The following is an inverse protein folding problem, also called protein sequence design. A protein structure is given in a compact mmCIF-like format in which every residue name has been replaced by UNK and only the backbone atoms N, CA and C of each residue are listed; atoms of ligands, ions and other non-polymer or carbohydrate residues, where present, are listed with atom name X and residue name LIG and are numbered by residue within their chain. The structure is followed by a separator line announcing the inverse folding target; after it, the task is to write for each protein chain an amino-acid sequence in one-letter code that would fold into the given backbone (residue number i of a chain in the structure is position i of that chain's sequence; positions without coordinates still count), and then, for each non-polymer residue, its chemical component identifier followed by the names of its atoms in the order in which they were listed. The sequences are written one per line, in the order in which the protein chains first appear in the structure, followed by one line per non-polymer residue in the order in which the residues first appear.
data_IF_113173361171
#
_entry.id   IF_113173361171
#
_cell.length_a   1.000
_cell.length_b   1.000
_cell.length_c   1.000
_cell.angle_alpha   90.00
_cell.angle_beta   90.00
_cell.angle_gamma   90.00
#
_symmetry.space_group_name_H-M   'P 1'
#
loop_
_entity.id
_entity.type
_entity.pdbx_description
1 polymer ?
#
# COMPACT_ATOMS: atom_id res chain seq x y z
N UNK A 1 0.89 -23.22 -12.17
CA UNK A 1 2.46 -23.29 -12.19
C UNK A 1 3.32 -21.88 -13.13
N UNK A 2 2.86 -21.12 -12.27
CA UNK A 2 3.60 -19.74 -12.84
C UNK A 2 5.34 -19.87 -12.63
N UNK A 3 6.10 -20.25 -13.80
CA UNK A 3 7.45 -20.20 -13.68
C UNK A 3 8.42 -19.25 -13.57
N UNK A 4 8.89 -19.05 -12.33
CA UNK A 4 9.62 -18.23 -11.83
C UNK A 4 10.83 -17.76 -13.00
N UNK A 5 11.36 -16.96 -13.29
CA UNK A 5 12.28 -17.23 -14.62
C UNK A 5 13.17 -16.22 -13.51
N UNK A 6 14.78 -17.01 -12.97
CA UNK A 6 15.66 -16.53 -12.86
C UNK A 6 16.13 -15.98 -13.85
N UNK A 7 16.56 -14.81 -13.31
CA UNK A 7 17.29 -13.41 -14.27
C UNK A 7 18.35 -12.88 -13.78
N UNK A 8 19.28 -13.04 -14.27
CA UNK A 8 20.96 -12.20 -13.64
C UNK A 8 20.67 -11.16 -13.71
N UNK A 9 19.73 -10.31 -14.37
CA UNK A 9 19.45 -9.29 -14.41
C UNK A 9 18.52 -8.22 -13.32
N UNK A 10 19.57 -7.19 -12.91
CA UNK A 10 19.07 -6.19 -11.98
C UNK A 10 17.72 -5.44 -12.08
N UNK A 11 17.25 -5.41 -11.46
CA UNK A 11 15.80 -4.18 -12.10
C UNK A 11 16.61 -2.72 -12.47
N UNK A 12 15.84 -2.63 -13.71
CA UNK A 12 16.32 -0.92 -14.08
C UNK A 12 16.22 -0.21 -13.07
N UNK A 13 17.25 1.38 -13.15
CA UNK A 13 16.76 2.24 -12.34
C UNK A 13 15.62 2.69 -12.28
N UNK A 14 14.66 3.13 -10.94
CA UNK A 14 13.42 3.31 -10.79
C UNK A 14 13.53 3.99 -9.50
N UNK A 15 12.56 5.51 -9.15
CA UNK A 15 11.70 5.74 -8.69
C UNK A 15 10.39 5.08 -7.93
N UNK A 16 10.12 5.87 -6.85
CA UNK A 16 8.77 5.63 -5.83
C UNK A 16 8.03 4.06 -6.38
N UNK A 17 9.06 2.77 -6.10
CA UNK A 17 8.41 1.63 -6.05
C UNK A 17 8.56 1.34 -4.57
N UNK A 18 8.06 0.07 -4.12
CA UNK A 18 8.40 -0.89 -3.05
C UNK A 18 8.97 -1.50 -3.00
N UNK A 19 9.81 -1.92 -1.88
CA UNK A 19 10.58 -2.99 -1.44
C UNK A 19 10.57 -3.67 0.04
N UNK A 20 9.71 -4.80 0.29
CA UNK A 20 9.87 -5.23 1.56
C UNK A 20 10.42 -6.28 2.24
N UNK A 21 10.88 -6.88 3.26
CA UNK A 21 11.50 -8.04 3.72
C UNK A 21 10.38 -9.11 3.68
N UNK A 22 10.58 -10.45 2.96
CA UNK A 22 9.77 -11.13 3.13
C UNK A 22 9.94 -11.81 4.08
N UNK A 23 11.74 -12.67 4.77
CA UNK A 23 11.76 -12.73 5.74
C UNK A 23 13.37 -12.45 5.71
N UNK A 24 14.40 -12.92 6.34
CA UNK A 24 16.01 -12.85 6.39
C UNK A 24 16.95 -12.39 4.98
N UNK A 25 16.59 -13.65 4.31
CA UNK A 25 17.10 -13.77 3.38
C UNK A 25 16.49 -13.29 1.80
N UNK A 26 15.48 -12.94 1.93
CA UNK A 26 14.39 -12.53 0.61
C UNK A 26 13.68 -10.67 1.01
N UNK A 27 13.77 -9.93 0.11
CA UNK A 27 13.10 -8.89 -0.59
C UNK A 27 12.11 -9.22 -1.68
N UNK A 28 10.83 -8.47 -1.54
CA UNK A 28 10.19 -8.45 -2.59
C UNK A 28 9.79 -6.91 -3.04
N UNK A 29 9.73 -6.91 -4.68
CA UNK A 29 10.08 -5.39 -4.61
C UNK A 29 8.41 -5.46 -5.52
N UNK A 30 7.97 -4.15 -5.58
CA UNK A 30 6.52 -3.77 -6.77
C UNK A 30 6.46 -2.18 -7.22
N UNK A 31 6.64 -2.75 -8.57
CA UNK A 31 6.16 -1.25 -9.24
C UNK A 31 7.51 -0.21 -9.41
N UNK A 32 6.81 1.12 -9.23
CA UNK A 32 8.01 1.99 -9.63
C UNK A 32 7.83 3.08 -10.95
N UNK A 33 8.19 4.06 -11.23
CA UNK A 33 8.53 4.57 -12.20
C UNK A 33 9.91 4.44 -12.80
N UNK A 34 10.14 3.80 -14.07
CA UNK A 34 11.15 3.39 -14.96
C UNK A 34 11.52 4.62 -15.85
N UNK A 35 13.04 4.72 -16.84
CA UNK A 35 13.14 5.71 -17.19
C UNK A 35 13.04 4.87 -18.66
N UNK A 36 13.00 5.20 -20.21
CA UNK A 36 12.27 4.97 -21.24
C UNK A 36 14.05 4.49 -21.42
N UNK A 37 14.38 3.88 -22.04
CA UNK A 37 15.56 3.74 -22.89
C UNK A 37 15.32 4.38 -23.81
N UNK A 38 16.59 5.58 -23.87
CA UNK A 38 17.22 6.31 -24.81
C UNK A 38 16.38 8.08 -24.68
N UNK A 39 15.40 7.89 -23.97
CA UNK A 39 14.43 8.91 -24.05
C UNK A 39 14.38 9.72 -22.75
N UNK A 40 13.62 10.78 -22.17
CA UNK A 40 13.96 11.41 -20.91
C UNK A 40 12.38 10.82 -19.97
N UNK A 41 11.66 10.88 -20.53
CA UNK A 41 10.38 10.19 -20.62
C UNK A 41 10.35 9.11 -19.71
N UNK A 42 9.46 8.69 -18.50
CA UNK A 42 9.02 8.26 -17.46
C UNK A 42 7.83 7.29 -17.68
N UNK A 43 8.03 5.70 -17.57
CA UNK A 43 6.62 5.39 -17.30
C UNK A 43 6.66 4.65 -16.11
N UNK A 44 4.99 3.96 -15.58
CA UNK A 44 4.93 3.18 -14.47
C UNK A 44 5.09 1.70 -15.22
N UNK A 45 5.83 0.82 -13.79
CA UNK A 45 5.73 -0.21 -14.13
C UNK A 45 4.99 -1.34 -13.36
N UNK A 46 4.79 -2.15 -13.67
CA UNK A 46 4.38 -3.52 -13.01
C UNK A 46 5.46 -4.69 -12.28
N UNK A 47 6.74 -4.41 -12.59
CA UNK A 47 7.89 -5.12 -12.53
C UNK A 47 7.50 -5.66 -11.31
N UNK A 48 7.49 -6.91 -10.63
CA UNK A 48 7.34 -7.88 -9.55
C UNK A 48 8.65 -8.85 -9.55
N UNK A 49 9.00 -8.65 -8.04
CA UNK A 49 10.33 -9.04 -8.70
C UNK A 49 10.38 -10.03 -6.74
N UNK A 50 11.08 -11.06 -6.42
CA UNK A 50 11.53 -11.56 -5.33
C UNK A 50 13.41 -11.37 -5.69
N UNK A 51 14.51 -10.42 -4.83
CA UNK A 51 15.45 -11.09 -4.32
C UNK A 51 15.86 -11.72 -3.45
N UNK A 52 17.12 -12.87 -3.65
CA UNK A 52 17.37 -13.57 -2.93
C UNK A 52 18.99 -12.80 -2.29
N UNK A 53 18.84 -12.18 -0.88
CA UNK A 53 20.74 -11.67 -0.34
C UNK A 53 21.47 -12.77 -0.32
N UNK A 54 21.12 -13.97 -0.46
CA UNK A 54 22.04 -14.69 0.15
C UNK A 54 23.06 -15.22 -1.25
N UNK A 55 21.84 -15.14 -2.30
CA UNK A 55 22.50 -15.39 -3.83
C UNK A 55 23.18 -14.62 -4.70
N UNK A 56 22.75 -13.15 -4.36
CA UNK A 56 22.67 -11.74 -4.77
C UNK A 56 21.67 -12.03 -5.95
N UNK A 57 20.68 -12.61 -6.54
CA UNK A 57 20.12 -13.14 -7.63
C UNK A 57 18.51 -12.33 -7.33
N UNK A 58 18.07 -11.72 -8.55
CA UNK A 58 16.81 -11.20 -9.07
C UNK A 58 16.04 -12.45 -9.74
N UNK A 59 14.69 -12.53 -8.94
CA UNK A 59 13.67 -13.92 -9.20
C UNK A 59 12.57 -12.95 -9.86
N UNK A 60 12.58 -12.63 -11.58
CA UNK A 60 11.34 -12.27 -11.81
C UNK A 60 9.76 -12.78 -12.17
N UNK A 61 8.84 -12.70 -11.77
CA UNK A 61 7.74 -13.10 -11.41
C UNK A 61 6.72 -12.75 -12.81
N UNK A 62 6.10 -13.54 -13.53
CA UNK A 62 5.26 -12.66 -14.69
C UNK A 62 4.23 -12.40 -14.61
N UNK A 63 3.60 -11.51 -15.64
CA UNK A 63 2.29 -11.26 -15.51
C UNK A 63 0.99 -12.36 -14.71
N UNK A 64 0.15 -12.37 -14.27
CA UNK A 64 -0.93 -13.00 -13.57
C UNK A 64 -2.27 -12.40 -13.41
N UNK A 65 -3.18 -13.28 -13.45
CA UNK A 65 -4.52 -12.81 -13.22
C UNK A 65 -4.55 -12.12 -11.54
N UNK A 66 -5.66 -11.00 -11.86
CA UNK A 66 -5.32 -10.06 -10.06
C UNK A 66 -4.09 -9.70 -9.62
N UNK A 67 -3.36 -9.60 -10.59
CA UNK A 67 -1.84 -8.50 -10.73
C UNK A 67 -2.40 -7.16 -10.44
N UNK A 68 -1.45 -6.62 -10.02
CA UNK A 68 -2.19 -5.07 -10.05
C UNK A 68 -1.93 -4.44 -10.98
N UNK A 69 -2.44 -3.48 -11.60
CA UNK A 69 -1.80 -2.44 -13.10
C UNK A 69 -0.68 -1.90 -12.45
N UNK A 70 0.39 -1.45 -13.15
CA UNK A 70 1.57 -0.40 -13.56
C UNK A 70 1.14 0.49 -12.66
N UNK A 71 2.15 0.55 -11.56
CA UNK A 71 1.82 2.03 -10.29
C UNK A 71 2.97 2.64 -10.16
N UNK A 72 3.06 3.81 -9.46
CA UNK A 72 4.25 4.44 -8.60
C UNK A 72 3.59 4.78 -7.38
N UNK A 73 4.22 5.04 -6.22
CA UNK A 73 3.87 6.29 -5.17
C UNK A 73 3.06 5.39 -4.37
N UNK A 74 2.60 3.93 -4.35
CA UNK A 74 1.89 3.09 -3.98
C UNK A 74 2.25 2.26 -2.70
N UNK A 75 1.67 2.17 -1.20
CA UNK A 75 1.97 1.33 -0.37
C UNK A 75 1.92 0.06 -0.26
N UNK A 76 2.66 -0.87 0.56
CA UNK A 76 3.02 -1.82 0.56
C UNK A 76 3.87 -2.14 2.21
N UNK A 77 2.31 -3.78 1.96
CA UNK A 77 3.55 -4.34 3.72
C UNK A 77 3.35 -5.55 3.44
N UNK A 78 4.37 -6.49 4.36
CA UNK A 78 3.74 -7.86 4.32
C UNK A 78 3.47 -8.29 5.52
N UNK A 79 2.53 -9.41 5.94
CA UNK A 79 2.05 -9.79 6.87
C UNK A 79 1.64 -11.17 6.59
N UNK A 80 2.07 -12.02 7.89
CA UNK A 80 1.45 -13.49 7.50
C UNK A 80 1.74 -14.17 5.97
N UNK A 81 3.57 -13.71 5.30
CA UNK A 81 4.04 -14.03 3.98
C UNK A 81 2.96 -13.78 2.81
N UNK A 82 2.45 -12.53 3.25
CA UNK A 82 1.52 -11.92 2.32
C UNK A 82 1.95 -10.50 2.05
N UNK A 83 2.16 -10.16 0.91
CA UNK A 83 2.38 -8.79 0.13
C UNK A 83 1.23 -7.80 -0.05
N UNK A 84 0.68 -6.97 0.45
CA UNK A 84 -0.60 -6.07 0.27
C UNK A 84 0.13 -4.85 -0.24
N UNK A 85 -0.92 -4.50 -1.26
CA UNK A 85 -0.65 -3.27 -1.98
C UNK A 85 -1.77 -2.46 -2.09
N UNK A 86 -1.85 -0.92 -1.69
CA UNK A 86 -2.14 0.04 -1.91
C UNK A 86 -2.11 1.48 -2.10
N UNK A 87 -3.27 1.81 -3.03
CA UNK A 87 -3.34 2.90 -3.78
C UNK A 87 -1.97 3.08 -4.84
N UNK A 88 -1.24 4.21 -5.45
CA UNK A 88 -0.24 4.57 -6.07
C UNK A 88 -0.99 5.69 -7.30
N UNK A 89 -0.57 5.76 -7.89
CA UNK A 89 -0.65 6.60 -9.42
C UNK A 89 -0.30 6.00 -10.87
N UNK A 90 -0.80 5.96 -11.87
CA UNK A 90 -0.27 5.57 -12.98
C UNK A 90 -0.82 7.00 -14.28
N UNK A 91 0.38 6.88 -14.72
CA UNK A 91 0.43 7.97 -15.90
C UNK A 91 0.01 7.28 -17.03
N UNK A 92 -1.08 7.96 -17.47
CA UNK A 92 -1.78 7.46 -18.81
C UNK A 92 -1.14 7.97 -20.19
N UNK A 93 -0.62 7.20 -21.14
CA UNK A 93 0.50 7.35 -22.44
C UNK A 93 -0.54 8.50 -23.13
N UNK A 94 -1.56 8.57 -23.12
CA UNK A 94 -2.47 8.94 -24.22
C UNK A 94 -2.66 10.80 -23.73
N UNK A 95 -2.89 10.90 -22.63
CA UNK A 95 -2.79 12.35 -21.85
C UNK A 95 -1.23 12.34 -20.75
N UNK A 96 -0.31 13.26 -20.94
CA UNK A 96 0.32 13.78 -20.29
C UNK A 96 -0.18 14.13 -18.22
N UNK A 97 -1.50 13.41 -18.46
CA UNK A 97 -2.11 13.60 -17.27
C UNK A 97 -1.72 12.29 -16.40
N UNK A 98 -1.23 12.48 -15.20
CA UNK A 98 -1.00 11.80 -14.03
C UNK A 98 -2.93 11.34 -13.85
N UNK A 99 -3.38 10.15 -13.79
CA UNK A 99 -4.39 9.63 -13.39
C UNK A 99 -3.88 8.62 -11.94
N UNK A 100 -4.24 9.16 -10.90
CA UNK A 100 -4.37 8.50 -9.85
C UNK A 100 -4.99 7.49 -9.63
N UNK A 101 -4.67 6.22 -9.86
CA UNK A 101 -4.75 5.32 -10.16
C UNK A 101 -6.17 4.52 -8.91
N UNK A 102 -6.93 3.71 -9.81
CA UNK A 102 -8.85 3.75 -9.34
C UNK A 102 -8.67 2.89 -8.50
N UNK A 103 -7.68 2.40 -7.76
CA UNK A 103 -8.14 0.45 -6.98
C UNK A 103 -8.70 1.14 -5.44
N UNK A 104 -10.13 0.88 -5.27
CA UNK A 104 -10.54 1.29 -4.46
C UNK A 104 -10.45 -0.32 -3.53
N UNK A 105 -9.61 -0.89 -3.69
CA UNK A 105 -9.14 -2.43 -3.15
C UNK A 105 -7.98 -2.07 -2.84
N UNK A 106 -7.71 -3.64 -2.10
CA UNK A 106 -6.45 -3.68 -1.54
C UNK A 106 -6.05 -5.27 -2.60
N UNK A 107 -4.67 -5.49 -3.19
CA UNK A 107 -4.33 -6.34 -3.96
C UNK A 107 -3.05 -6.68 -3.37
N UNK A 108 -3.25 -8.08 -2.79
CA UNK A 108 -2.64 -9.19 -2.19
C UNK A 108 -1.81 -10.37 -2.77
N UNK A 109 -0.55 -10.52 -2.87
CA UNK A 109 0.24 -11.68 -3.13
C UNK A 109 0.54 -12.81 -2.15
N UNK A 110 -0.27 -13.81 -2.38
CA UNK A 110 0.88 -14.72 -1.20
C UNK A 110 1.77 -15.71 -1.69
N UNK A 111 2.58 -15.14 -1.29
CA UNK A 111 4.03 -16.18 -1.43
C UNK A 111 4.42 -17.51 -0.82
N UNK A 112 3.30 -17.79 -0.37
CA UNK A 112 3.44 -19.19 -0.44
C UNK A 112 3.21 -20.06 -1.34
N UNK A 113 1.69 -19.49 -2.05
CA UNK A 113 1.14 -19.72 -3.27
C UNK A 113 1.80 -19.66 -4.28
N UNK A 114 2.41 -18.86 -4.56
CA UNK A 114 2.76 -17.58 -5.68
C UNK A 114 1.64 -17.40 -6.40
N UNK A 115 0.72 -17.03 -6.15
CA UNK A 115 -0.76 -16.24 -6.10
C UNK A 115 -1.37 -14.91 -5.80
N UNK A 116 -1.99 -14.29 -7.03
CA UNK A 116 -2.45 -12.78 -7.02
C UNK A 116 -4.02 -13.11 -6.83
N UNK A 117 -4.36 -12.54 -5.32
CA UNK A 117 -5.59 -12.08 -4.99
C UNK A 117 -6.44 -10.37 -4.70
N UNK A 118 -7.19 -10.51 -4.21
CA UNK A 118 -8.07 -9.12 -3.89
C UNK A 118 -8.62 -9.13 -2.95
N UNK A 119 -8.59 -8.00 -2.26
CA UNK A 119 -9.64 -7.65 -1.32
C UNK A 119 -10.31 -6.36 -1.49
N UNK A 120 -11.56 -6.82 -1.74
CA UNK A 120 -12.28 -5.57 -2.64
C UNK A 120 -13.37 -4.82 -1.34
N UNK A 121 -13.86 -3.40 -1.97
CA UNK A 121 -14.68 -2.91 -0.70
C UNK A 121 -15.91 -3.02 -1.68
N UNK A 122 -16.77 -4.02 -1.29
CA UNK A 122 -17.70 -4.48 -1.90
C UNK A 122 -18.84 -3.60 -2.66
N UNK A 123 -18.82 -2.21 -2.47
CA UNK A 123 -19.81 -1.25 -2.40
C UNK A 123 -19.69 0.56 -2.48
N UNK A 124 -19.22 1.46 -3.38
CA UNK A 124 -19.13 2.61 -2.82
C UNK A 124 -19.89 3.37 -2.21
N UNK A 125 -20.89 2.87 -2.07
CA UNK A 125 -22.42 3.24 -1.27
C UNK A 125 -22.90 2.94 -0.01
N UNK A 126 -21.40 1.93 0.68
CA UNK A 126 -22.18 1.50 1.52
C UNK A 126 -23.01 0.17 1.66
N UNK A 127 -23.33 -0.36 0.10
CA UNK A 127 -24.35 -1.36 0.36
C UNK A 127 -23.80 -2.68 0.56
N UNK A 128 -24.16 -3.51 1.14
CA UNK A 128 -23.54 -5.05 1.68
C UNK A 128 -23.64 -5.86 0.24
N UNK A 129 -22.39 -6.90 -0.24
CA UNK A 129 -22.70 -7.68 -0.65
C UNK A 129 -23.94 -8.59 -0.90
N UNK A 130 -24.60 -8.97 -1.56
CA UNK A 130 -26.09 -9.71 -1.34
C UNK A 130 -25.29 -11.38 -0.70
N UNK A 131 -25.95 -11.72 -0.26
CA UNK A 131 -25.54 -12.99 0.41
C UNK A 131 -25.71 -13.79 -0.06
N UNK A 132 -25.49 -13.84 -1.52
CA UNK A 132 -26.38 -14.69 -2.14
C UNK A 132 -24.64 -14.88 -3.61
N UNK A 133 -23.90 -13.42 -3.07
CA UNK A 133 -23.44 -13.36 -4.73
C UNK A 133 -21.84 -14.23 -3.82
N UNK A 134 -21.42 -15.31 -4.69
CA UNK A 134 -20.21 -15.84 -4.68
C UNK A 134 -19.06 -15.28 -5.37
N UNK A 135 -17.66 -14.85 -4.48
CA UNK A 135 -17.04 -14.62 -5.12
C UNK A 135 -15.79 -15.68 -5.82
N UNK A 136 -15.06 -15.05 -6.54
CA UNK A 136 -13.64 -15.89 -6.77
C UNK A 136 -13.27 -16.36 -5.97
N UNK A 137 -12.24 -17.55 -5.68
CA UNK A 137 -11.72 -17.73 -4.04
C UNK A 137 -10.56 -16.82 -3.45
N UNK A 138 -9.85 -16.32 -5.24
CA UNK A 138 -8.86 -14.88 -4.81
C UNK A 138 -9.80 -13.86 -4.17
N UNK A 139 -10.61 -13.44 -4.09
CA UNK A 139 -11.21 -12.35 -4.02
C UNK A 139 -12.01 -12.40 -2.11
N UNK A 140 -11.37 -11.61 -1.48
CA UNK A 140 -12.33 -11.13 -0.30
C UNK A 140 -12.69 -10.15 -0.43
N UNK A 141 -14.40 -9.79 0.32
CA UNK A 141 -14.95 -8.48 0.59
C UNK A 141 -14.86 -7.75 1.76
N UNK A 142 -14.32 -7.13 1.84
CA UNK A 142 -15.13 -5.99 2.98
C UNK A 142 -15.79 -5.48 3.59
N UNK A 143 -16.02 -4.94 4.47
CA UNK A 143 -17.37 -4.06 5.13
C UNK A 143 -18.25 -2.93 3.97
N UNK A 144 -17.31 -2.81 3.68
CA UNK A 144 -18.43 -2.19 2.39
C UNK A 144 -17.41 -0.22 2.46
N UNK A 145 -16.36 0.02 3.72
CA UNK A 145 -16.02 1.34 3.61
C UNK A 145 -15.07 1.38 3.26
N UNK A 146 -15.08 2.98 2.73
CA UNK A 146 -13.84 3.41 1.67
C UNK A 146 -12.75 3.55 2.39
N UNK A 147 -12.03 3.27 1.88
CA UNK A 147 -10.21 3.47 2.24
C UNK A 147 -10.04 5.00 1.49
N UNK A 148 -10.93 5.40 0.03
CA UNK A 148 -10.39 6.77 -0.31
C UNK A 148 -9.11 6.59 -1.26
N UNK A 149 -8.56 7.35 -2.11
CA UNK A 149 -7.28 6.93 -2.82
C UNK A 149 -6.27 8.12 -2.67
N UNK A 150 -5.03 7.51 -2.65
CA UNK A 150 -4.04 7.60 -1.61
C UNK A 150 -2.81 7.20 -2.34
N UNK A 151 -1.54 8.64 -3.01
CA UNK A 151 -0.56 8.23 -2.96
C UNK A 151 0.45 8.77 -1.98
N UNK A 152 1.46 8.02 -1.87
CA UNK A 152 2.38 8.23 -0.57
C UNK A 152 2.28 8.27 0.65
N UNK A 153 1.43 7.60 1.08
CA UNK A 153 0.82 6.89 2.23
C UNK A 153 1.55 6.17 2.82
N UNK A 154 1.79 5.76 4.12
CA UNK A 154 2.29 4.91 4.85
C UNK A 154 1.61 3.75 4.85
N UNK A 155 2.19 2.48 4.60
CA UNK A 155 1.43 1.22 5.05
C UNK A 155 2.40 0.64 5.99
N UNK A 156 1.59 -0.06 7.34
CA UNK A 156 2.39 -1.38 8.10
C UNK A 156 1.24 -2.39 8.59
N UNK A 157 1.82 -3.20 9.17
CA UNK A 157 0.74 -4.00 10.16
C UNK A 157 1.18 -3.87 11.43
N UNK A 158 -0.21 -3.90 11.97
CA UNK A 158 0.27 -3.82 13.74
C UNK A 158 -0.97 -4.83 14.02
N UNK A 159 -0.66 -5.92 15.28
CA UNK A 159 -2.03 -6.38 15.41
C UNK A 159 -2.75 -7.36 14.63
N UNK A 160 -1.63 -8.23 13.61
CA UNK A 160 -3.45 -8.63 12.38
C UNK A 160 -3.70 -7.40 11.94
N UNK A 161 -3.45 -6.14 11.81
CA UNK A 161 -4.12 -5.37 10.77
C UNK A 161 -3.36 -4.59 10.20
N UNK A 162 -3.84 -4.25 8.72
CA UNK A 162 -3.13 -3.69 7.82
C UNK A 162 -3.61 -2.00 8.12
N UNK A 163 -2.50 -1.12 8.40
CA UNK A 163 -2.88 0.07 8.76
C UNK A 163 -2.58 0.98 7.59
N UNK A 164 -2.91 1.96 7.40
CA UNK A 164 -2.68 3.07 6.26
C UNK A 164 -2.67 4.53 6.63
N UNK A 165 -1.83 5.27 6.79
CA UNK A 165 -1.51 6.23 7.42
C UNK A 165 -0.98 7.32 6.59
N UNK A 166 -1.55 8.76 6.40
CA UNK A 166 -1.27 10.01 5.63
C UNK A 166 -1.28 9.49 4.30
N UNK A 167 -0.81 10.52 3.49
CA UNK A 167 -0.59 10.76 2.12
C UNK A 167 -1.74 11.42 1.18
N UNK A 168 -1.04 11.65 0.19
CA UNK A 168 -1.78 13.15 -1.01
C UNK A 168 -3.09 12.37 -1.16
N UNK A 169 -4.29 12.63 -1.29
CA UNK A 169 -5.80 12.03 -2.03
C UNK A 169 -5.83 13.64 -3.15
N UNK A 170 -6.27 12.89 -4.07
CA UNK A 170 -6.31 13.59 -4.91
C UNK A 170 -8.08 13.78 -5.37
N UNK A 171 -9.06 12.93 -4.64
CA UNK A 171 -10.39 12.72 -4.80
C UNK A 171 -11.40 12.74 -3.37
N UNK A 172 -11.13 13.05 -2.30
CA UNK A 172 -11.75 12.99 -1.13
C UNK A 172 -12.59 13.15 -1.52
N UNK A 173 -14.13 12.49 -1.14
CA UNK A 173 -15.56 12.78 -1.70
C UNK A 173 -16.33 12.82 -0.67
N UNK A 174 -15.57 12.44 0.62
CA UNK A 174 -16.70 13.24 1.74
C UNK A 174 -16.08 13.72 2.75
N UNK A 175 -14.86 14.09 3.44
CA UNK A 175 -13.97 14.63 4.49
C UNK A 175 -13.19 15.79 4.11
N UNK A 176 -11.70 15.95 2.88
CA UNK A 176 -11.32 16.88 2.90
C UNK A 176 -12.09 18.51 2.78
N UNK A 177 -13.17 18.72 2.41
CA UNK A 177 -13.94 19.82 2.33
C UNK A 177 -14.17 20.46 3.49
N UNK A 178 -13.60 20.10 4.58
CA UNK A 178 -13.97 20.58 5.65
C UNK A 178 -12.25 21.10 6.80
N UNK A 179 -11.27 21.38 5.68
CA UNK A 179 -10.15 21.87 5.93
C UNK A 179 -9.58 21.21 7.81
N UNK A 180 -9.48 19.97 7.46
CA UNK A 180 -9.03 19.75 9.06
C UNK A 180 -7.93 19.59 9.47
N UNK A 181 -7.59 20.25 10.76
CA UNK A 181 -6.18 19.92 11.57
C UNK A 181 -5.90 19.22 11.81
N UNK A 182 -6.28 17.46 11.77
CA UNK A 182 -5.79 16.62 12.22
C UNK A 182 -5.92 15.34 10.79
N UNK A 183 -5.29 14.19 11.19
CA UNK A 183 -4.74 13.15 10.53
C UNK A 183 -5.66 12.13 10.26
N UNK A 184 -6.18 11.13 9.46
CA UNK A 184 -7.27 10.11 9.64
C UNK A 184 -5.95 8.58 9.43
N UNK A 185 -5.82 7.48 10.72
CA UNK A 185 -5.64 6.63 10.69
C UNK A 185 -6.10 5.57 9.79
N UNK A 186 -6.35 5.17 9.03
CA UNK A 186 -7.83 3.66 8.32
C UNK A 186 -6.93 2.39 8.94
N UNK A 187 -7.62 1.40 9.37
CA UNK A 187 -7.12 0.13 9.94
C UNK A 187 -8.42 -1.12 9.32
N UNK A 188 -7.47 -1.66 8.96
CA UNK A 188 -8.21 -2.81 8.53
C UNK A 188 -8.05 -4.11 9.57
N UNK A 189 -9.19 -4.87 9.73
CA UNK A 189 -8.90 -5.99 9.97
C UNK A 189 -8.71 -6.97 9.10
N UNK A 190 -8.13 -8.04 9.51
CA UNK A 190 -7.93 -9.04 8.24
C UNK A 190 -9.06 -10.34 8.12
N UNK A 191 -9.03 -10.48 9.82
CA UNK A 191 -10.13 -11.50 10.36
C UNK A 191 -11.34 -11.05 10.57
N UNK A 192 -11.87 -9.98 10.86
CA UNK A 192 -13.58 -9.01 10.77
C UNK A 192 -13.26 -8.95 9.52
N UNK A 193 -12.94 -8.29 8.87
CA UNK A 193 -12.94 -7.92 7.44
C UNK A 193 -13.59 -6.48 7.46
N UNK A 194 -13.14 -5.22 8.70
CA UNK A 194 -13.84 -4.47 8.97
C UNK A 194 -12.77 -3.41 8.81
N UNK A 195 -13.09 -1.85 8.40
CA UNK A 195 -12.48 -0.70 8.92
C UNK A 195 -12.50 -0.08 9.68
N UNK A 196 -11.77 0.16 10.61
CA UNK A 196 -11.09 1.10 11.33
C UNK A 196 -11.08 2.58 10.74
N UNK A 197 -11.87 3.74 11.13
CA UNK A 197 -11.28 5.10 10.52
C UNK A 197 -11.30 6.00 11.92
N UNK A 198 -9.62 5.58 12.33
CA UNK A 198 -9.58 6.70 13.14
C UNK A 198 -9.30 7.78 13.30
N UNK A 199 -9.59 8.79 14.30
CA UNK A 199 -8.37 10.20 14.24
C UNK A 199 -7.62 10.15 15.51
N UNK A 200 -6.51 10.63 14.80
CA UNK A 200 -5.18 10.71 15.41
C UNK A 200 -5.29 12.23 15.90
N UNK A 201 -5.47 12.17 17.52
CA UNK A 201 -5.37 13.75 17.86
C UNK A 201 -3.90 14.17 17.79
N UNK A 202 -4.20 15.64 17.56
CA UNK A 202 -2.64 16.50 17.27
C UNK A 202 -1.84 15.99 16.40
N UNK A 203 -2.08 15.32 15.66
CA UNK A 203 -1.20 14.50 13.86
C UNK A 203 -2.06 15.41 13.33
N UNK A 204 -1.02 16.68 12.37
CA UNK A 204 -1.75 16.93 11.49
C UNK A 204 -1.70 16.42 10.04
N UNK A 205 -2.32 17.03 8.91
CA UNK A 205 -2.03 16.18 7.73
C UNK A 205 -0.76 16.39 6.93
N UNK A 206 -0.21 15.45 6.85
CA UNK A 206 1.25 14.85 6.36
C UNK A 206 1.61 14.02 5.30
N UNK A 207 2.65 13.94 4.70
CA UNK A 207 3.39 13.34 4.01
C UNK A 207 3.87 12.83 4.75
N UNK A 208 3.56 11.32 5.30
CA UNK A 208 4.67 10.52 5.80
C UNK A 208 5.61 9.88 4.77
N UNK A 209 7.18 9.56 5.49
CA UNK A 209 8.11 9.46 5.23
C UNK A 209 8.74 7.77 5.29
N UNK A 210 8.06 7.67 6.93
CA UNK A 210 8.98 6.52 7.47
C UNK A 210 8.27 6.28 8.80
N UNK A 211 7.64 5.04 8.56
CA UNK A 211 6.92 4.54 10.04
C UNK A 211 7.74 3.70 10.40
N UNK A 212 8.04 3.75 11.53
CA UNK A 212 8.67 2.34 12.80
C UNK A 212 7.34 2.05 14.14
N UNK A 213 7.46 0.57 13.78
CA UNK A 213 6.50 0.25 14.98
C UNK A 213 7.50 -0.63 15.78
N UNK A 214 7.22 -0.12 17.22
CA UNK A 214 7.79 -0.73 17.52
C UNK A 214 6.83 -1.41 18.84
N UNK A 215 7.14 -2.96 19.11
CA UNK A 215 5.92 -3.34 20.08
C UNK A 215 7.05 -3.82 21.12
N UNK A 216 7.52 -3.03 22.01
CA UNK A 216 8.04 -3.80 23.28
C UNK A 216 7.31 -3.40 24.34
N UNK A 217 7.56 -4.38 25.41
CA UNK A 217 6.49 -4.73 26.45
C UNK A 217 6.05 -3.25 27.32
N UNK A 218 7.12 -2.50 27.19
CA UNK A 218 6.64 -0.92 27.93
C UNK A 218 6.30 0.56 26.82
N UNK A 219 6.19 0.38 26.10
CA UNK A 219 6.22 1.30 24.68
C UNK A 219 5.25 1.04 23.42
N UNK A 220 4.09 1.12 23.83
CA UNK A 220 2.83 0.73 22.39
C UNK A 220 2.57 1.83 22.12
N UNK A 221 3.25 2.23 20.94
CA UNK A 221 2.90 3.14 20.07
C UNK A 221 3.84 2.63 18.48
N UNK A 222 3.22 3.50 17.48
CA UNK A 222 3.89 3.40 16.42
C UNK A 222 4.56 5.20 16.14
N UNK A 223 5.58 5.19 15.71
CA UNK A 223 6.33 6.34 16.00
C UNK A 223 6.42 6.41 14.15
N UNK A 224 6.03 7.32 13.89
CA UNK A 224 5.64 8.56 12.53
C UNK A 224 6.93 9.72 12.44
N UNK A 225 7.90 9.83 11.52
CA UNK A 225 8.28 10.96 10.76
C UNK A 225 7.73 10.93 9.52
N UNK A 226 6.93 12.49 9.55
CA UNK A 226 6.83 13.23 7.86
C UNK A 226 7.02 14.49 7.46
N UNK A 227 6.39 14.91 6.95
CA UNK A 227 6.40 16.15 6.28
C UNK A 227 5.10 17.19 6.54
N UNK A 228 4.88 18.08 7.20
CA UNK A 228 3.56 18.77 7.33
C UNK A 228 3.41 19.42 5.95
N UNK A 229 1.97 19.34 5.23
CA UNK A 229 1.80 19.35 4.09
C UNK A 229 2.06 20.75 3.26
N UNK A 230 1.68 22.13 4.53
CA UNK A 230 1.72 23.10 4.26
C UNK A 230 2.63 23.95 4.00
N UNK A 231 4.12 23.89 5.15
CA UNK A 231 4.94 24.62 4.98
C UNK A 231 6.28 23.06 4.61
N UNK A 232 6.05 21.98 4.65
CA UNK A 232 7.38 20.73 4.50
C UNK A 232 8.19 20.85 5.62
N UNK A 233 7.93 21.55 6.77
CA UNK A 233 8.30 21.40 7.91
C UNK A 233 8.21 19.85 8.33
N UNK A 234 9.47 18.81 8.62
CA UNK A 234 9.65 17.79 9.35
C UNK A 234 8.88 17.61 10.80
N UNK A 235 8.23 16.83 10.89
CA UNK A 235 7.62 16.48 11.85
C UNK A 235 7.72 14.93 12.59
N UNK A 236 7.95 15.00 13.81
CA UNK A 236 8.13 13.06 14.24
C UNK A 236 7.54 12.99 15.42
N UNK A 237 6.77 12.10 15.94
CA UNK A 237 6.00 12.00 17.11
C UNK A 237 5.52 10.19 17.40
N UNK A 238 5.22 9.79 18.05
CA UNK A 238 4.35 9.08 18.93
C UNK A 238 3.03 9.05 18.86
N UNK A 239 2.53 7.95 17.68
CA UNK A 239 1.05 7.94 18.01
C UNK A 239 1.02 6.73 19.38
N UNK A 240 0.47 7.10 20.40
CA UNK A 240 0.34 6.12 21.47
C UNK A 240 -1.13 5.40 21.64
N UNK A 241 -0.77 3.95 21.57
CA UNK A 241 -2.25 3.60 22.37
C UNK A 241 -3.27 4.11 23.26
N UNK A 242 -4.05 4.72 23.16
CA UNK A 242 -5.25 5.18 24.36
C UNK A 242 -5.36 4.01 25.55
N UNK A 243 -4.44 3.75 25.93
CA UNK A 243 -4.91 3.19 27.47
C UNK A 243 -4.11 3.54 28.23
N UNK A 244 -4.31 4.60 28.86
CA UNK A 244 -4.10 5.44 30.05
C UNK A 244 -5.54 5.86 30.38
N UNK A 245 -6.13 5.13 31.20
CA UNK A 245 -7.30 5.68 32.25
C UNK A 245 -6.27 5.86 33.37
#
# INVERSE_FOLDING_TARGET
MSKIKESSTTPAPRKMHTLNTIDDDRLIMFGGKCLMEGEENMYDTQHFAIYDVKKNIWSYHRESINMPYRRASHSTTVLDERLYIYGGQQINSISKLTEIHDDKDIHLYNIRQDSWHRIITPSPDGSRLSPTLSLPSEWTATDGSKVGRRVDAAMFSMHHRIIILSGMEKDNFDYEQEGRPWELLKSLSLEERNWDHIRVKGLPQMGCVAVVSEYKTDKKGIFVIGKVHDDDKLIMGWIKDSIDM
#
